data_IF_371348197783
#
_entry.id   IF_371348197783
#
_cell.length_a   1.000
_cell.length_b   1.000
_cell.length_c   1.000
_cell.angle_alpha   90.00
_cell.angle_beta   90.00
_cell.angle_gamma   90.00
#
_symmetry.space_group_name_H-M   'P 1'
#
loop_
_entity.id
_entity.type
_entity.pdbx_description
1 polymer ?
#
# COMPACT_ATOMS: atom_id res chain seq x y z
N UNK A 1 6.07 3.06 28.94
CA UNK A 1 5.36 2.40 27.27
C UNK A 1 7.33 3.02 26.08
N UNK A 2 7.72 1.86 26.05
CA UNK A 2 8.87 1.91 25.19
C UNK A 2 8.84 2.34 24.27
N UNK A 3 9.86 2.50 23.21
CA UNK A 3 10.35 3.74 22.33
C UNK A 3 9.65 2.77 20.76
N UNK A 4 10.01 1.12 20.98
CA UNK A 4 9.64 0.04 20.01
C UNK A 4 8.27 0.21 20.22
N UNK A 5 7.41 0.00 21.06
CA UNK A 5 6.02 0.01 21.38
C UNK A 5 5.25 0.96 20.45
N UNK A 6 5.81 2.18 20.54
CA UNK A 6 5.67 3.64 19.67
C UNK A 6 5.56 3.35 18.52
N UNK A 7 6.86 3.05 17.63
CA UNK A 7 7.35 2.66 16.74
C UNK A 7 6.15 1.97 16.06
N UNK A 8 6.03 0.32 16.85
CA UNK A 8 4.71 -0.43 16.16
C UNK A 8 3.78 0.29 16.12
N UNK A 9 2.79 0.45 16.98
CA UNK A 9 1.68 1.40 16.68
C UNK A 9 1.39 2.53 15.49
N UNK A 10 3.09 3.41 15.86
CA UNK A 10 2.50 4.31 14.72
C UNK A 10 2.67 3.70 13.27
N UNK A 11 4.02 2.55 13.49
CA UNK A 11 4.38 2.10 11.99
C UNK A 11 3.43 1.35 10.99
N UNK A 12 1.96 0.83 12.58
CA UNK A 12 0.76 0.10 12.05
C UNK A 12 -0.22 0.90 11.18
N UNK A 13 -0.76 1.71 12.33
CA UNK A 13 -1.63 2.80 11.94
C UNK A 13 -1.42 3.31 10.34
N UNK A 14 0.16 4.11 10.14
CA UNK A 14 0.42 4.43 8.89
C UNK A 14 0.76 3.46 7.53
N UNK A 15 0.97 2.17 8.04
CA UNK A 15 0.75 1.20 6.65
C UNK A 15 -0.89 1.00 6.79
N UNK A 16 -1.80 0.60 7.66
CA UNK A 16 -3.55 0.90 7.41
C UNK A 16 -3.76 2.08 6.90
N UNK A 17 -3.20 3.09 7.58
CA UNK A 17 -4.22 3.99 6.77
C UNK A 17 -3.73 4.66 5.19
N UNK A 18 -1.92 4.18 4.67
CA UNK A 18 -1.68 3.89 3.32
C UNK A 18 -2.58 3.23 2.56
N UNK A 19 -3.10 2.04 3.26
CA UNK A 19 -3.18 0.65 2.38
C UNK A 19 -4.91 0.97 2.16
N UNK A 20 -5.76 1.57 3.04
CA UNK A 20 -7.25 1.91 2.94
C UNK A 20 -7.82 2.86 2.52
N UNK A 21 -6.60 4.16 2.44
CA UNK A 21 -7.37 5.68 2.51
C UNK A 21 -6.49 6.24 1.33
N UNK A 22 -4.84 5.84 1.07
CA UNK A 22 -4.26 7.05 0.07
C UNK A 22 -4.16 5.88 -1.55
N UNK A 23 -4.39 6.26 -2.50
CA UNK A 23 -4.15 6.11 -3.62
C UNK A 23 -2.16 6.06 -3.67
N UNK A 24 -2.19 4.44 -4.28
CA UNK A 24 -0.66 4.02 -4.42
C UNK A 24 -0.15 4.45 -5.51
N UNK A 25 -0.73 5.09 -6.71
CA UNK A 25 -0.16 5.75 -7.94
C UNK A 25 -1.36 6.43 -8.91
N UNK A 26 -1.01 7.41 -9.73
CA UNK A 26 -2.05 8.54 -10.47
C UNK A 26 -1.53 8.52 -11.60
N UNK A 27 -2.00 8.25 -12.62
CA UNK A 27 -1.66 8.22 -13.92
C UNK A 27 -2.38 9.34 -14.63
N UNK A 28 -1.61 10.10 -15.34
CA UNK A 28 -2.04 11.64 -16.49
C UNK A 28 -2.30 10.64 -17.74
N UNK A 29 -3.70 10.49 -17.53
CA UNK A 29 -4.39 9.44 -19.45
C UNK A 29 -4.41 10.94 -20.74
N UNK A 30 -4.96 12.17 -19.92
CA UNK A 30 -5.21 13.03 -20.61
C UNK A 30 -4.21 14.53 -20.04
N UNK A 31 -4.47 15.53 -20.60
CA UNK A 31 -3.60 16.89 -19.60
C UNK A 31 -4.97 17.28 -18.57
N UNK A 32 -4.66 17.03 -17.32
CA UNK A 32 -5.38 17.35 -16.44
C UNK A 32 -6.43 16.32 -15.84
N UNK A 33 -6.02 15.27 -16.66
CA UNK A 33 -7.60 13.58 -16.07
C UNK A 33 -6.39 12.98 -15.69
N UNK A 34 -6.31 12.31 -14.72
CA UNK A 34 -5.75 11.51 -14.28
C UNK A 34 -6.75 9.86 -13.69
N UNK A 35 -5.84 9.04 -13.78
CA UNK A 35 -6.04 7.48 -13.59
C UNK A 35 -5.84 7.40 -12.29
N UNK A 36 -6.76 7.37 -11.28
CA UNK A 36 -5.67 6.79 -9.70
C UNK A 36 -6.33 5.88 -9.28
N UNK A 37 -4.93 4.61 -8.42
CA UNK A 37 -5.34 3.08 -7.97
C UNK A 37 -5.25 3.73 -6.70
N UNK A 38 -6.18 3.14 -5.95
CA UNK A 38 -6.69 3.17 -4.59
C UNK A 38 -6.24 1.41 -3.95
N UNK A 39 -5.87 1.34 -2.82
CA UNK A 39 -6.03 0.14 -2.21
C UNK A 39 -7.31 -0.68 -2.15
N UNK A 40 -8.68 0.40 -1.63
CA UNK A 40 -10.32 0.05 -2.15
C UNK A 40 -10.79 -0.41 -3.49
N UNK A 41 -9.97 0.16 -4.26
CA UNK A 41 -10.28 -0.65 -6.11
C UNK A 41 -10.20 -1.88 -5.86
N UNK A 42 -9.02 -2.50 -5.46
CA UNK A 42 -9.18 -3.91 -5.79
C UNK A 42 -10.30 -4.84 -4.81
N UNK A 43 -10.26 -4.05 -3.90
CA UNK A 43 -12.04 -4.87 -2.66
C UNK A 43 -12.97 -4.36 -3.65
N UNK A 44 -13.33 -3.41 -3.95
CA UNK A 44 -14.24 -3.00 -5.37
C UNK A 44 -14.54 -3.83 -6.20
N UNK A 45 -13.26 -4.17 -6.78
CA UNK A 45 -13.19 -4.93 -7.97
C UNK A 45 -12.83 -6.68 -7.91
N UNK A 46 -13.08 -7.18 -6.60
CA UNK A 46 -12.37 -8.86 -6.72
C UNK A 46 -13.06 -9.39 -7.11
N UNK A 47 -14.54 -9.18 -7.27
CA UNK A 47 -15.48 -10.32 -8.35
C UNK A 47 -15.39 -10.30 -9.93
N UNK A 48 -14.88 -8.95 -10.26
CA UNK A 48 -14.23 -9.08 -11.72
C UNK A 48 -12.84 -9.81 -11.97
N UNK A 49 -11.90 -9.60 -11.01
CA UNK A 49 -11.12 -10.30 -10.95
C UNK A 49 -10.95 -12.00 -11.09
N UNK A 50 -12.00 -12.47 -10.36
CA UNK A 50 -11.86 -13.77 -10.38
C UNK A 50 -12.55 -14.37 -11.45
N UNK A 51 -13.67 -13.25 -12.09
CA UNK A 51 -14.07 -13.79 -13.49
C UNK A 51 -13.24 -13.96 -14.23
N UNK A 52 -12.78 -12.45 -14.30
CA UNK A 52 -11.72 -12.32 -15.65
C UNK A 52 -10.78 -13.52 -15.81
N UNK A 53 -10.23 -13.72 -14.67
CA UNK A 53 -9.36 -15.28 -14.78
C UNK A 53 -7.95 -14.50 -15.17
N UNK A 54 -7.89 -13.06 -14.90
CA UNK A 54 -6.52 -12.59 -14.58
C UNK A 54 -5.41 -12.92 -13.50
N UNK A 55 -4.56 -14.11 -13.62
CA UNK A 55 -3.41 -14.49 -12.45
C UNK A 55 -2.93 -13.05 -11.49
N UNK A 56 -2.51 -12.15 -12.21
CA UNK A 56 -2.10 -11.01 -11.84
C UNK A 56 -2.82 -10.50 -10.78
N UNK A 57 -4.03 -9.93 -11.27
CA UNK A 57 -5.27 -9.00 -10.81
C UNK A 57 -5.67 -9.89 -9.43
N UNK A 58 -5.33 -11.48 -9.43
CA UNK A 58 -5.78 -11.95 -8.02
C UNK A 58 -4.38 -12.02 -7.59
N UNK A 59 -3.16 -12.10 -8.20
CA UNK A 59 -1.67 -11.75 -7.33
C UNK A 59 -2.00 -10.64 -6.83
N UNK A 60 -2.20 -9.53 -7.19
CA UNK A 60 -2.32 -7.93 -6.18
C UNK A 60 -3.69 -8.50 -5.79
N UNK A 61 -4.62 -8.52 -5.18
CA UNK A 61 -5.81 -9.01 -4.89
C UNK A 61 -5.01 -9.57 -3.13
N UNK A 62 -4.14 -10.83 -3.20
CA UNK A 62 -3.41 -11.18 -2.30
C UNK A 62 -2.59 -10.16 -2.05
N UNK A 63 -1.91 -9.53 -2.42
CA UNK A 63 -0.80 -8.59 -1.88
C UNK A 63 -1.56 -7.31 -1.31
N UNK A 64 -2.59 -6.96 -2.20
CA UNK A 64 -3.53 -6.39 -1.26
C UNK A 64 -4.11 -6.44 0.48
N UNK A 65 -4.47 -7.81 0.39
CA UNK A 65 -5.10 -8.39 1.34
C UNK A 65 -3.81 -9.00 2.80
N UNK A 66 -2.74 -8.70 2.24
CA UNK A 66 -1.20 -8.88 2.26
C UNK A 66 -1.01 -7.60 3.11
N UNK A 67 -0.86 -6.30 2.63
CA UNK A 67 -1.11 -4.81 3.10
C UNK A 67 -1.60 -4.92 3.86
N UNK A 68 -2.78 -5.27 4.27
CA UNK A 68 -3.96 -4.75 5.00
C UNK A 68 -3.84 -5.73 6.33
N UNK A 69 -3.66 -6.57 6.06
CA UNK A 69 -3.02 -7.77 7.17
C UNK A 69 -1.55 -7.18 8.18
N UNK A 70 -0.70 -6.68 7.23
CA UNK A 70 0.84 -5.96 7.49
C UNK A 70 0.62 -5.42 8.85
N UNK A 71 -0.55 -4.18 8.50
CA UNK A 71 -0.58 -3.56 8.83
C UNK A 71 -1.15 -3.49 10.62
N UNK A 72 -2.15 -4.42 10.44
CA UNK A 72 -3.14 -4.87 11.69
C UNK A 72 -2.07 -5.68 12.48
N UNK A 73 -0.69 -6.52 11.94
CA UNK A 73 0.52 -7.60 12.43
C UNK A 73 1.54 -6.35 13.11
N UNK A 74 1.74 -5.47 12.48
CA UNK A 74 3.10 -4.63 13.26
C UNK A 74 2.38 -3.47 14.33
N UNK A 75 0.78 -3.35 14.75
CA UNK A 75 -0.33 -3.09 15.42
C UNK A 75 -0.25 -4.17 16.78
N UNK A 76 -0.28 -5.33 16.54
CA UNK A 76 -0.14 -6.30 17.32
C UNK A 76 1.25 -6.30 17.80
N UNK A 77 2.21 -6.25 16.90
CA UNK A 77 3.57 -5.91 17.16
C UNK A 77 3.87 -5.56 18.13
N UNK A 78 3.28 -4.56 19.40
CA UNK A 78 3.42 -3.27 20.38
C UNK A 78 3.26 -4.78 21.40
N UNK A 79 2.81 -5.70 21.17
CA UNK A 79 2.81 -6.91 22.23
C UNK A 79 3.75 -7.91 22.13
N UNK A 80 4.44 -8.11 20.42
CA UNK A 80 4.52 -9.40 20.61
C UNK A 80 6.15 -9.21 19.10
N UNK A 81 7.23 -8.80 18.96
CA UNK A 81 8.39 -8.44 18.81
C UNK A 81 7.96 -9.25 17.16
N UNK A 82 8.08 -10.53 17.44
CA UNK A 82 8.15 -11.31 15.77
C UNK A 82 6.65 -10.93 14.88
N UNK A 83 6.03 -10.88 15.67
CA UNK A 83 4.69 -10.45 14.90
C UNK A 83 4.91 -9.02 14.25
N UNK A 84 5.63 -8.08 14.96
CA UNK A 84 6.64 -6.74 14.60
C UNK A 84 6.79 -6.59 13.23
N UNK A 85 7.70 -7.73 13.52
CA UNK A 85 9.16 -7.71 12.56
C UNK A 85 7.79 -8.22 10.97
N UNK A 86 7.63 -9.52 11.28
CA UNK A 86 7.18 -10.34 10.22
C UNK A 86 5.87 -9.10 9.22
N UNK A 87 4.87 -8.59 10.39
CA UNK A 87 4.34 -7.73 9.58
C UNK A 87 4.75 -6.67 8.73
N UNK A 88 6.14 -6.04 9.62
CA UNK A 88 6.82 -4.97 8.48
C UNK A 88 7.57 -5.53 7.26
N UNK A 89 8.01 -7.09 7.40
CA UNK A 89 8.38 -6.94 5.98
C UNK A 89 7.18 -7.29 5.01
N UNK A 90 6.46 -7.83 5.34
CA UNK A 90 5.26 -7.82 4.60
C UNK A 90 5.07 -6.29 3.69
N UNK A 91 4.47 -5.81 4.64
CA UNK A 91 4.59 -4.08 4.68
C UNK A 91 5.47 -3.48 3.71
N UNK A 92 6.76 -3.55 3.57
CA UNK A 92 8.16 -3.47 2.93
C UNK A 92 7.88 -4.04 1.82
N UNK A 93 7.70 -5.48 1.72
CA UNK A 93 7.61 -5.79 0.59
C UNK A 93 6.40 -5.97 -0.46
N UNK A 94 5.61 -5.57 0.00
CA UNK A 94 4.42 -4.54 -0.78
C UNK A 94 4.82 -3.39 -1.26
N UNK A 95 5.30 -2.50 -0.03
CA UNK A 95 5.41 -1.04 -1.01
C UNK A 95 6.75 -1.56 -1.52
N UNK A 96 7.77 -1.80 -1.56
CA UNK A 96 8.55 -1.61 -2.23
C UNK A 96 8.45 -2.20 -4.01
N UNK A 97 7.37 -3.34 -4.23
CA UNK A 97 6.93 -3.65 -5.41
C UNK A 97 6.20 -2.60 -6.08
N UNK A 98 5.03 -1.93 -4.61
CA UNK A 98 4.81 -1.28 -5.52
C UNK A 98 5.34 0.03 -6.33
N UNK A 99 6.64 0.53 -5.39
CA UNK A 99 7.56 1.52 -5.69
C UNK A 99 8.05 1.00 -7.14
N UNK A 100 8.48 -0.39 -7.20
CA UNK A 100 9.33 -1.10 -8.96
C UNK A 100 8.28 -0.61 -9.75
N UNK A 101 7.16 -1.11 -9.49
CA UNK A 101 5.81 -1.19 -10.68
C UNK A 101 5.60 0.52 -10.99
N UNK A 102 5.41 1.21 -10.19
CA UNK A 102 4.70 2.78 -10.17
C UNK A 102 5.46 3.93 -10.10
N UNK A 103 6.67 3.57 -9.59
CA UNK A 103 8.04 4.48 -9.77
C UNK A 103 9.14 4.29 -10.89
N UNK A 104 9.07 3.12 -11.19
CA UNK A 104 10.19 2.77 -11.82
C UNK A 104 9.88 2.45 -13.40
N UNK A 105 8.14 2.72 -13.63
CA UNK A 105 7.83 2.75 -14.74
C UNK A 105 8.12 4.38 -15.69
N UNK A 106 8.84 4.79 -15.46
CA UNK A 106 9.63 5.59 -16.41
C UNK A 106 10.25 4.75 -17.36
N UNK A 107 9.94 5.03 -18.58
CA UNK A 107 10.95 5.18 -19.52
C UNK A 107 11.28 3.55 -20.06
N UNK A 108 10.78 2.76 -20.15
CA UNK A 108 10.62 1.22 -20.93
C UNK A 108 9.12 0.81 -21.24
N UNK A 109 8.29 1.55 -22.94
CA UNK A 109 7.60 1.08 -23.33
C UNK A 109 6.18 1.12 -22.62
N UNK A 110 5.62 1.88 -23.42
CA UNK A 110 3.99 2.42 -22.79
C UNK A 110 3.18 0.83 -23.24
N UNK A 111 2.82 -0.30 -22.09
CA UNK A 111 1.86 -0.98 -21.56
C UNK A 111 1.91 -0.70 -20.24
N UNK A 112 0.74 -0.08 -20.09
CA UNK A 112 -0.43 0.02 -18.91
C UNK A 112 -0.26 -1.78 -18.84
N UNK A 113 0.20 -2.25 -17.71
CA UNK A 113 0.09 -3.61 -16.84
C UNK A 113 -1.51 -4.14 -16.87
N UNK A 114 -2.91 -4.42 -17.39
CA UNK A 114 -3.49 -3.81 -17.47
C UNK A 114 -4.12 -4.47 -15.83
N UNK A 115 -3.39 -5.27 -15.49
CA UNK A 115 -3.30 -5.81 -13.89
C UNK A 115 -3.68 -4.31 -13.35
N UNK A 116 -2.91 -3.18 -12.96
CA UNK A 116 -2.92 -2.25 -12.59
C UNK A 116 -4.33 -1.81 -12.34
N UNK A 117 -5.05 -1.62 -13.18
CA UNK A 117 -6.56 -1.21 -13.75
C UNK A 117 -7.21 -1.71 -12.63
N UNK A 118 -6.75 -3.25 -12.12
CA UNK A 118 -7.96 -3.93 -11.29
C UNK A 118 -8.04 -2.75 -9.74
N UNK A 119 -6.94 -1.75 -9.39
CA UNK A 119 -6.58 -0.94 -8.26
C UNK A 119 -7.56 0.43 -8.74
N UNK A 120 -8.17 0.67 -9.95
CA UNK A 120 -9.07 1.95 -10.19
C UNK A 120 -10.12 1.54 -9.91
N UNK A 121 -10.61 2.80 -8.92
CA UNK A 121 -12.29 2.69 -8.35
C UNK A 121 -11.86 4.46 -8.28
N UNK A 122 -13.50 5.14 -8.07
CA UNK A 122 -13.83 6.03 -8.42
C UNK A 122 -13.81 5.72 -6.74
N UNK A 123 -13.36 7.26 -6.11
CA UNK A 123 -13.43 7.84 -4.80
C UNK A 123 -15.00 7.81 -4.32
N UNK A 124 -15.23 6.95 -3.24
CA UNK A 124 -16.40 7.08 -2.31
C UNK A 124 -16.77 8.19 -2.27
N UNK A 125 -15.76 9.25 -1.52
CA UNK A 125 -16.73 10.60 -1.81
C UNK A 125 -15.59 11.75 -2.36
N UNK A 126 -15.00 12.03 -3.57
CA UNK A 126 -14.72 12.94 -4.30
C UNK A 126 -14.11 14.05 -3.47
N UNK A 127 -12.53 13.81 -3.56
CA UNK A 127 -11.52 15.05 -2.84
C UNK A 127 -11.39 14.59 -1.67
N UNK A 128 -11.90 13.59 -0.95
CA UNK A 128 -12.04 13.00 0.90
C UNK A 128 -11.96 11.70 0.54
N UNK A 129 -12.34 10.36 0.32
CA UNK A 129 -11.76 9.37 0.83
C UNK A 129 -12.13 8.49 -0.35
N UNK A 130 -10.96 7.66 -0.98
CA UNK A 130 -9.60 7.67 -0.30
C UNK A 130 -9.06 8.71 -1.15
N UNK A 131 -7.89 9.10 -0.59
CA UNK A 131 -7.50 10.25 -0.94
C UNK A 131 -6.30 9.81 -1.92
N UNK A 132 -5.95 10.91 -3.01
CA UNK A 132 -5.10 11.07 -3.79
C UNK A 132 -4.08 12.04 -3.78
N UNK A 133 -2.78 11.67 -3.27
CA UNK A 133 -1.65 12.98 -3.21
C UNK A 133 -0.36 12.17 -3.70
N UNK A 134 -0.65 12.98 -5.55
CA UNK A 134 0.50 12.29 -6.35
C UNK A 134 1.86 13.40 -6.16
N UNK A 135 3.10 13.09 -5.99
CA UNK A 135 4.58 13.15 -5.21
C UNK A 135 5.09 14.21 -6.55
N UNK A 136 4.51 13.82 -7.84
CA UNK A 136 5.18 14.82 -8.79
C UNK A 136 6.57 13.92 -9.39
N UNK A 137 6.91 12.51 -8.72
CA UNK A 137 7.39 11.66 -8.87
C UNK A 137 6.83 10.43 -9.89
N UNK A 138 6.66 10.67 -11.03
CA UNK A 138 6.67 9.53 -12.00
C UNK A 138 4.95 9.69 -11.58
N UNK A 139 4.51 8.32 -11.86
CA UNK A 139 3.61 8.05 -11.14
C UNK A 139 2.53 7.41 -9.88
N UNK A 140 3.75 8.09 -9.37
CA UNK A 140 4.07 7.78 -7.66
C UNK A 140 2.72 8.35 -6.71
N UNK A 141 1.88 7.65 -5.66
CA UNK A 141 1.46 8.84 -4.60
C UNK A 141 1.97 8.52 -3.36
N UNK A 142 1.47 9.13 -2.72
CA UNK A 142 1.35 9.16 -1.02
C UNK A 142 1.02 8.05 -0.36
N UNK A 143 0.74 7.05 -1.01
CA UNK A 143 0.08 5.92 -0.46
C UNK A 143 1.08 4.55 -0.20
N UNK A 144 1.71 4.84 -1.65
CA UNK A 144 3.12 4.05 -1.66
C UNK A 144 4.01 4.20 -0.79
N UNK A 145 4.50 5.67 -0.47
CA UNK A 145 5.48 5.95 0.68
C UNK A 145 5.25 5.76 2.00
N UNK A 146 3.76 6.30 2.45
CA UNK A 146 3.31 5.95 3.67
C UNK A 146 3.47 3.91 3.88
N UNK A 147 3.21 3.55 2.95
CA UNK A 147 3.41 1.90 3.41
C UNK A 147 4.69 1.67 3.36
N UNK A 148 5.79 2.27 2.61
CA UNK A 148 7.16 1.29 2.98
C UNK A 148 7.53 2.22 4.37
N UNK A 149 6.76 3.51 4.62
CA UNK A 149 7.77 4.40 5.60
C UNK A 149 7.24 3.42 7.60
N UNK A 150 5.61 2.74 6.96
CA UNK A 150 5.28 2.44 7.91
C UNK A 150 5.71 0.58 8.19
N UNK A 151 6.06 0.49 7.38
CA UNK A 151 6.78 -1.33 7.55
C UNK A 151 8.30 -0.88 8.15
N UNK A 152 9.34 0.33 7.64
CA UNK A 152 10.09 1.07 8.15
C UNK A 152 10.30 1.02 9.86
N UNK A 153 9.35 1.59 10.25
CA UNK A 153 9.01 2.17 11.34
C UNK A 153 8.34 1.03 12.35
N UNK A 154 7.38 0.31 11.94
CA UNK A 154 7.47 -1.76 12.25
C UNK A 154 8.43 -1.66 12.67
N UNK A 155 9.54 -2.32 11.56
CA UNK A 155 10.61 -3.46 11.78
C UNK A 155 11.65 -2.74 12.94
N UNK A 156 12.08 -1.17 12.80
CA UNK A 156 13.15 -0.75 13.90
C UNK A 156 12.15 -0.79 15.53
N UNK A 157 10.74 -0.64 15.25
CA UNK A 157 10.10 -0.87 16.79
C UNK A 157 10.16 -2.27 17.35
N UNK A 158 10.13 -3.45 16.20
CA UNK A 158 10.02 -5.00 16.49
C UNK A 158 11.49 -5.09 17.24
N UNK A 159 12.76 -4.79 16.10
CA UNK A 159 14.13 -4.82 16.62
C UNK A 159 14.47 -4.12 17.67
N UNK A 160 13.98 -2.35 17.91
CA UNK A 160 14.08 -2.36 19.39
C UNK A 160 14.00 -2.86 20.59
N UNK A 161 12.78 -3.43 20.33
CA UNK A 161 12.25 -4.11 21.06
C UNK A 161 10.80 -3.56 21.95
N UNK A 162 9.93 -4.64 22.17
CA UNK A 162 8.62 -3.74 22.57
C UNK A 162 8.46 -4.39 24.42
N UNK A 163 9.22 -4.54 24.64
CA UNK A 163 9.07 -5.25 26.42
C UNK A 163 9.66 -3.28 27.11
N UNK A 164 8.76 -3.24 27.66
CA UNK A 164 9.00 -2.30 28.89
C UNK A 164 10.11 -2.83 29.83
#
# INVERSE_FOLDING_TARGET
>A
MGAGKILCIIGGLISLVATLFFSFYAIEILPGVYLTGYGIGLFMNFGAIFTSGDILGIVFSILYAIGVVSGLLILIGAASRALAIIGSIFALFLGIILLLVTGLTITIMTEINLSVLFFVADPIVDGILPFNLSLGLGSMSLGTVLLVGGGVLGLIGGIVGTSD
#
